data_IF_018609341924
#
_entry.id   IF_018609341924
#
_cell.length_a   1.000
_cell.length_b   1.000
_cell.length_c   1.000
_cell.angle_alpha   90.00
_cell.angle_beta   90.00
_cell.angle_gamma   90.00
#
_symmetry.space_group_name_H-M   'P 1'
#
loop_
_entity.id
_entity.type
_entity.pdbx_description
1 polymer ?
#
# COMPACT_ATOMS: atom_id res chain seq x y z
N UNK A 1 -3.76 -19.32 8.96
CA UNK A 1 -2.32 -19.36 8.34
C UNK A 1 -1.61 -20.84 8.16
N UNK A 2 -1.53 -21.56 8.47
CA UNK A 2 -1.10 -22.81 8.11
C UNK A 2 -2.02 -23.45 7.15
N UNK A 3 -3.46 -23.29 7.25
CA UNK A 3 -4.49 -23.83 6.43
C UNK A 3 -4.07 -23.31 4.85
N UNK A 4 -3.47 -22.38 4.71
CA UNK A 4 -3.22 -22.00 3.10
C UNK A 4 -2.23 -22.63 2.31
N UNK A 5 -1.60 -23.59 3.22
CA UNK A 5 -0.77 -24.49 2.52
C UNK A 5 -1.31 -25.62 2.15
N UNK A 6 -0.93 -25.83 0.72
CA UNK A 6 -1.87 -26.83 0.08
C UNK A 6 -0.94 -28.80 0.99
N UNK A 7 -1.70 -29.73 0.77
CA UNK A 7 -1.01 -30.57 1.17
C UNK A 7 0.34 -30.93 0.15
N UNK A 8 1.50 -31.62 1.10
CA UNK A 8 2.32 -31.97 0.59
C UNK A 8 3.05 -33.31 1.20
N UNK A 9 3.65 -33.59 0.51
CA UNK A 9 4.63 -34.91 0.96
C UNK A 9 6.29 -34.95 1.18
N UNK A 10 6.71 -36.11 1.17
CA UNK A 10 8.08 -35.98 1.95
C UNK A 10 8.88 -35.25 2.57
N UNK A 11 10.38 -34.64 2.58
CA UNK A 11 10.47 -33.90 3.76
C UNK A 11 10.16 -32.58 3.91
N UNK A 12 9.26 -32.24 4.89
CA UNK A 12 9.12 -30.60 4.94
C UNK A 12 10.65 -30.20 5.96
N UNK A 13 10.73 -28.88 5.44
CA UNK A 13 11.73 -27.73 6.25
C UNK A 13 11.15 -26.91 6.79
N UNK A 14 10.47 -26.41 8.00
CA UNK A 14 9.50 -25.01 8.25
C UNK A 14 10.82 -23.96 8.42
N UNK A 15 10.66 -22.84 8.17
CA UNK A 15 11.43 -21.60 8.62
C UNK A 15 10.06 -20.89 9.40
N UNK A 16 10.53 -20.30 10.77
CA UNK A 16 9.46 -19.73 11.33
C UNK A 16 10.71 -18.93 11.94
N UNK A 17 10.77 -17.38 11.38
CA UNK A 17 11.73 -16.25 11.28
C UNK A 17 11.57 -15.23 12.19
N UNK A 18 10.51 -16.06 12.92
CA UNK A 18 10.52 -14.35 14.13
C UNK A 18 9.40 -15.25 14.91
N UNK A 19 10.05 -16.14 15.27
CA UNK A 19 8.86 -17.49 15.66
C UNK A 19 8.28 -16.80 17.47
N UNK A 20 8.33 -16.04 17.77
CA UNK A 20 8.16 -15.57 19.30
C UNK A 20 8.25 -16.62 20.31
N UNK A 21 6.65 -17.02 20.53
CA UNK A 21 6.20 -18.20 21.56
C UNK A 21 6.29 -19.49 20.69
N UNK A 22 5.98 -19.33 19.18
CA UNK A 22 6.27 -20.74 18.73
C UNK A 22 4.92 -20.81 18.18
N UNK A 23 3.92 -20.08 18.42
CA UNK A 23 2.21 -19.78 17.67
C UNK A 23 2.30 -20.67 16.36
N UNK A 24 2.51 -19.89 15.59
CA UNK A 24 2.81 -20.82 13.99
C UNK A 24 3.11 -21.44 13.64
N UNK A 25 4.37 -22.36 14.08
CA UNK A 25 5.22 -23.46 13.96
C UNK A 25 4.15 -24.39 14.73
N UNK A 26 3.52 -24.28 16.11
CA UNK A 26 2.57 -24.89 16.80
C UNK A 26 1.48 -25.35 15.45
N UNK A 27 0.95 -24.08 15.01
CA UNK A 27 -0.19 -24.19 14.05
C UNK A 27 -0.06 -25.03 13.35
N UNK A 28 1.29 -25.31 12.28
CA UNK A 28 1.80 -25.82 11.26
C UNK A 28 2.20 -27.56 11.38
N UNK A 29 2.24 -27.54 12.94
CA UNK A 29 2.69 -29.08 13.36
C UNK A 29 1.28 -29.96 13.88
N UNK A 30 0.50 -28.53 14.35
CA UNK A 30 -0.76 -29.58 14.56
C UNK A 30 -1.34 -29.84 13.69
N UNK A 31 -1.26 -29.69 11.92
CA UNK A 31 -2.18 -29.39 11.24
C UNK A 31 -1.32 -30.99 10.86
N UNK A 32 -0.23 -31.17 10.63
CA UNK A 32 0.34 -32.04 10.06
C UNK A 32 0.97 -33.24 10.70
N UNK A 33 0.79 -33.51 12.36
CA UNK A 33 -0.16 -34.24 13.81
C UNK A 33 -1.65 -34.46 13.02
N UNK A 34 -2.38 -34.01 12.75
CA UNK A 34 -3.63 -34.18 12.70
C UNK A 34 -3.83 -34.64 10.90
N UNK A 35 -2.50 -34.94 10.21
CA UNK A 35 -3.12 -36.02 9.42
C UNK A 35 -3.38 -34.63 8.23
N UNK A 36 -3.48 -33.23 8.25
CA UNK A 36 -3.21 -32.46 7.12
C UNK A 36 -2.64 -31.97 6.08
N UNK A 37 -1.21 -33.00 6.33
CA UNK A 37 0.31 -32.85 5.45
C UNK A 37 0.36 -34.42 5.73
N UNK A 38 1.34 -34.99 4.42
CA UNK A 38 1.55 -36.37 4.77
C UNK A 38 3.02 -36.38 4.77
N UNK A 39 3.88 -35.16 5.12
CA UNK A 39 5.18 -35.38 5.37
C UNK A 39 5.61 -36.54 6.10
N UNK A 40 6.80 -36.98 5.56
CA UNK A 40 7.52 -38.01 5.60
C UNK A 40 8.53 -38.04 7.00
N UNK A 41 9.25 -36.59 7.10
CA UNK A 41 9.64 -36.03 7.78
C UNK A 41 9.51 -34.34 8.09
N UNK A 42 9.17 -33.93 9.34
CA UNK A 42 9.03 -32.14 9.65
C UNK A 42 10.97 -31.76 10.37
N UNK A 43 11.67 -30.57 9.70
CA UNK A 43 12.27 -30.13 10.52
C UNK A 43 12.04 -28.86 10.86
N UNK A 44 12.29 -28.27 11.64
CA UNK A 44 11.37 -26.96 12.28
C UNK A 44 13.06 -25.54 12.73
N UNK A 45 13.20 -24.50 11.72
CA UNK A 45 14.32 -24.20 12.19
C UNK A 45 13.68 -22.48 12.40
N UNK A 46 13.79 -22.12 13.90
CA UNK A 46 12.93 -21.16 14.40
C UNK A 46 13.97 -20.34 15.20
N UNK A 47 13.89 -18.95 14.22
CA UNK A 47 14.55 -17.53 14.70
C UNK A 47 13.35 -16.61 15.89
N UNK A 48 14.74 -16.52 17.17
CA UNK A 48 14.10 -15.60 18.35
C UNK A 48 15.39 -14.95 18.62
N UNK A 49 14.96 -14.05 19.18
CA UNK A 49 16.10 -13.29 19.89
C UNK A 49 15.65 -12.74 21.05
N UNK A 50 14.48 -12.79 21.70
CA UNK A 50 14.51 -12.18 23.07
C UNK A 50 14.24 -13.86 23.86
N UNK A 51 15.09 -13.89 24.43
CA UNK A 51 15.70 -14.78 25.59
C UNK A 51 14.61 -15.62 26.53
N UNK A 52 13.38 -14.52 26.60
CA UNK A 52 12.48 -15.15 27.61
C UNK A 52 11.48 -15.52 26.81
N UNK A 53 10.73 -14.98 25.26
CA UNK A 53 10.36 -15.77 23.91
C UNK A 53 10.99 -17.03 23.84
N UNK A 54 12.17 -17.27 23.57
CA UNK A 54 13.35 -18.79 23.50
C UNK A 54 12.88 -19.52 24.17
N UNK A 55 12.09 -19.56 25.91
CA UNK A 55 12.04 -20.65 26.63
C UNK A 55 10.84 -21.04 26.66
N UNK A 56 9.90 -20.28 26.22
CA UNK A 56 8.54 -20.51 25.80
C UNK A 56 8.41 -21.24 24.44
N UNK A 57 9.16 -20.51 23.49
CA UNK A 57 9.18 -21.31 22.18
C UNK A 57 9.86 -22.75 22.31
N UNK A 58 10.53 -23.06 23.21
CA UNK A 58 11.42 -24.39 23.57
C UNK A 58 10.32 -25.34 24.38
N UNK A 59 9.35 -24.72 24.79
CA UNK A 59 8.34 -25.61 25.53
C UNK A 59 7.54 -25.84 24.73
N UNK A 60 7.01 -25.19 23.69
CA UNK A 60 6.02 -25.43 22.50
C UNK A 60 6.70 -26.31 21.97
N UNK A 61 8.39 -26.10 21.10
CA UNK A 61 8.42 -26.99 20.18
C UNK A 61 8.94 -28.57 20.72
N UNK A 62 8.96 -28.40 21.79
CA UNK A 62 9.46 -29.44 23.04
C UNK A 62 8.22 -30.44 23.34
N UNK A 63 6.84 -30.03 23.11
CA UNK A 63 5.70 -30.52 22.91
C UNK A 63 5.62 -32.26 21.67
N UNK A 64 6.07 -31.89 20.61
CA UNK A 64 5.94 -32.32 19.12
C UNK A 64 7.49 -33.19 19.62
N UNK A 65 8.69 -33.00 20.22
CA UNK A 65 9.70 -34.11 20.49
C UNK A 65 9.19 -35.73 20.64
N UNK A 66 8.21 -36.04 21.28
CA UNK A 66 8.36 -37.45 21.06
C UNK A 66 8.01 -38.09 19.90
N UNK A 67 8.00 -37.47 18.67
CA UNK A 67 7.81 -37.80 17.19
C UNK A 67 9.20 -38.31 16.94
N UNK A 68 9.65 -39.60 16.46
CA UNK A 68 10.61 -39.83 15.56
C UNK A 68 10.86 -39.01 14.42
N UNK A 69 10.38 -38.75 13.67
CA UNK A 69 9.80 -37.88 12.77
C UNK A 69 10.08 -36.58 12.56
N UNK A 70 10.45 -35.59 13.58
CA UNK A 70 10.64 -34.43 13.75
C UNK A 70 11.70 -34.23 14.61
N UNK A 71 12.33 -32.92 13.93
CA UNK A 71 13.24 -32.02 14.85
C UNK A 71 13.13 -30.50 14.72
N UNK A 72 13.74 -30.04 15.68
CA UNK A 72 13.71 -28.66 15.32
C UNK A 72 15.04 -27.42 15.93
N UNK A 73 15.50 -27.02 14.90
CA UNK A 73 16.65 -26.19 15.69
C UNK A 73 15.93 -24.52 15.94
N UNK A 74 16.29 -23.97 17.21
CA UNK A 74 16.36 -22.87 17.58
C UNK A 74 17.37 -21.90 17.85
N UNK A 75 16.84 -20.93 16.90
CA UNK A 75 18.14 -20.01 16.76
C UNK A 75 18.04 -18.60 17.36
N UNK A 76 19.05 -17.96 18.25
CA UNK A 76 18.99 -17.47 18.94
C UNK A 76 19.57 -16.29 18.49
N UNK A 77 19.63 -15.93 17.16
CA UNK A 77 20.19 -14.86 17.27
C UNK A 77 19.26 -13.81 16.04
N UNK A 78 19.69 -12.80 15.18
CA UNK A 78 19.41 -12.41 14.17
C UNK A 78 18.75 -12.39 12.90
N UNK A 79 17.65 -13.04 12.55
CA UNK A 79 17.54 -13.74 11.49
C UNK A 79 17.92 -12.98 10.44
N UNK A 80 17.82 -12.16 9.78
CA UNK A 80 18.63 -10.97 8.39
C UNK A 80 20.17 -11.08 8.67
N UNK A 81 20.67 -10.99 10.01
CA UNK A 81 22.62 -11.26 9.78
C UNK A 81 22.89 -12.71 9.42
N UNK A 82 21.45 -13.79 10.23
CA UNK A 82 21.78 -15.20 9.99
C UNK A 82 21.72 -15.85 8.07
N UNK A 83 20.25 -14.91 7.77
CA UNK A 83 20.10 -14.87 5.94
C UNK A 83 20.90 -14.56 5.50
N UNK A 84 21.75 -13.51 5.71
CA UNK A 84 21.93 -12.58 4.26
C UNK A 84 23.27 -13.45 4.47
N UNK A 85 24.50 -13.78 5.66
CA UNK A 85 25.84 -14.52 6.02
C UNK A 85 25.59 -15.68 5.13
N UNK A 86 24.48 -16.34 5.43
CA UNK A 86 24.09 -17.98 4.71
C UNK A 86 23.84 -17.73 3.39
N UNK A 87 23.53 -17.13 2.93
CA UNK A 87 23.63 -16.32 1.86
C UNK A 87 24.89 -15.75 0.83
N UNK A 88 25.74 -15.33 1.30
CA UNK A 88 27.06 -14.58 1.13
C UNK A 88 27.87 -15.87 1.42
N UNK A 89 27.76 -16.97 1.55
CA UNK A 89 28.61 -17.93 1.77
C UNK A 89 30.19 -17.63 2.97
N UNK A 90 29.65 -16.67 3.61
CA UNK A 90 30.62 -16.13 4.32
C UNK A 90 31.47 -17.44 5.35
N UNK A 91 32.72 -17.20 5.21
CA UNK A 91 33.72 -18.58 6.06
C UNK A 91 33.12 -18.75 7.46
N UNK A 92 32.74 -18.23 8.10
CA UNK A 92 32.59 -18.58 9.95
C UNK A 92 31.01 -18.58 9.57
N UNK A 93 30.15 -18.56 8.62
CA UNK A 93 28.68 -18.23 8.87
C UNK A 93 28.10 -19.88 8.80
N UNK A 94 27.19 -20.63 9.87
CA UNK A 94 26.36 -21.75 9.59
C UNK A 94 25.28 -21.63 8.34
N UNK A 95 25.69 -22.85 7.37
CA UNK A 95 24.85 -22.31 5.82
C UNK A 95 23.45 -22.76 6.84
N UNK A 96 22.75 -21.95 6.38
CA UNK A 96 21.16 -22.26 5.91
C UNK A 96 21.03 -23.39 5.25
N UNK A 97 20.19 -24.12 4.93
CA UNK A 97 19.68 -25.42 4.57
C UNK A 97 18.20 -24.25 3.60
N UNK A 98 18.09 -24.90 2.16
CA UNK A 98 16.99 -24.39 1.90
C UNK A 98 15.58 -25.03 2.27
N UNK A 99 14.50 -23.91 2.54
CA UNK A 99 13.28 -23.84 3.00
C UNK A 99 12.10 -24.64 1.99
N UNK A 100 11.13 -25.62 2.53
CA UNK A 100 10.35 -25.70 1.98
C UNK A 100 9.50 -25.55 2.01
N UNK A 101 9.04 -24.49 3.38
CA UNK A 101 7.85 -24.04 4.04
C UNK A 101 8.71 -22.90 4.79
N UNK A 102 7.68 -21.71 4.81
CA UNK A 102 7.89 -20.64 5.38
C UNK A 102 7.06 -20.30 6.32
N UNK A 103 6.39 -19.93 7.20
CA UNK A 103 5.38 -19.58 8.38
C UNK A 103 5.79 -18.04 9.02
N UNK A 104 5.53 -16.60 8.80
CA UNK A 104 5.80 -15.83 9.06
C UNK A 104 5.03 -14.81 9.86
N UNK A 105 5.30 -14.32 10.91
CA UNK A 105 4.57 -12.90 11.24
C UNK A 105 5.40 -12.29 11.77
N UNK A 106 6.03 -11.08 10.79
CA UNK A 106 7.45 -11.27 10.84
C UNK A 106 7.19 -9.34 11.77
N UNK A 107 8.04 -8.96 12.84
CA UNK A 107 7.64 -7.62 13.10
C UNK A 107 7.94 -6.60 12.29
N UNK A 108 6.91 -5.59 12.86
CA UNK A 108 6.31 -4.33 11.79
C UNK A 108 7.36 -3.07 12.19
N UNK A 109 8.60 -3.18 12.14
CA UNK A 109 9.61 -1.60 12.06
C UNK A 109 9.99 -1.37 11.13
N UNK A 110 10.62 0.19 10.93
CA UNK A 110 10.67 1.25 9.72
C UNK A 110 12.27 0.77 9.92
N UNK A 111 12.97 0.71 9.00
CA UNK A 111 14.33 0.11 8.56
C UNK A 111 15.11 1.58 8.22
N UNK A 112 16.10 1.98 9.20
CA UNK A 112 16.83 3.20 9.21
C UNK A 112 17.74 3.00 7.67
N UNK A 113 17.96 4.43 6.92
CA UNK A 113 19.09 4.41 5.92
C UNK A 113 20.17 4.02 6.09
N UNK A 114 20.96 4.18 7.55
CA UNK A 114 21.82 3.98 8.24
C UNK A 114 21.91 2.72 8.96
N UNK A 115 21.15 1.90 9.17
CA UNK A 115 21.04 0.64 10.13
C UNK A 115 21.84 -0.02 9.07
N UNK A 116 22.66 -0.96 10.66
CA UNK A 116 22.56 -2.26 10.00
C UNK A 116 22.30 -3.48 9.35
N UNK A 117 20.65 -3.21 9.67
CA UNK A 117 19.95 -3.73 8.59
C UNK A 117 19.75 -3.95 7.40
N UNK A 118 19.80 -2.29 6.97
CA UNK A 118 20.14 -1.96 5.75
C UNK A 118 21.54 -2.43 4.95
N UNK A 119 22.26 -1.97 5.29
CA UNK A 119 23.37 -2.67 4.91
C UNK A 119 24.11 -3.83 5.17
N UNK A 120 22.95 -4.60 5.48
CA UNK A 120 23.06 -6.51 5.16
C UNK A 120 21.86 -6.16 4.05
N UNK A 121 20.94 -6.12 3.99
CA UNK A 121 19.95 -6.40 2.80
C UNK A 121 20.48 -6.09 1.81
N UNK A 122 21.28 -5.60 1.33
CA UNK A 122 21.93 -4.31 0.21
C UNK A 122 22.67 -5.21 -0.44
N UNK A 123 23.38 -6.13 0.66
CA UNK A 123 25.06 -7.07 0.35
C UNK A 123 24.28 -8.17 -0.92
N UNK A 124 22.53 -8.72 -0.26
CA UNK A 124 22.22 -10.13 -0.86
C UNK A 124 20.87 -9.01 -1.65
N UNK A 125 20.59 -7.48 -2.73
CA UNK A 125 20.43 -6.96 -3.51
C UNK A 125 18.86 -7.37 -2.76
N UNK A 126 18.69 -7.03 -1.44
CA UNK A 126 17.28 -6.90 -0.88
C UNK A 126 17.05 -5.20 -0.53
N UNK A 127 16.24 -4.31 -1.16
CA UNK A 127 16.23 -3.03 -0.76
C UNK A 127 14.88 -2.58 -0.43
N UNK A 128 14.38 -2.56 0.99
CA UNK A 128 13.45 -2.81 1.19
C UNK A 128 13.62 -1.55 2.29
N UNK A 129 12.02 -0.48 2.90
CA UNK A 129 11.47 0.02 4.39
C UNK A 129 11.30 -0.32 5.82
N UNK A 130 10.45 -1.78 5.46
CA UNK A 130 10.57 -2.22 7.08
C UNK A 130 10.87 -3.56 7.12
N UNK A 131 11.40 -4.09 8.15
CA UNK A 131 11.43 -5.19 8.64
C UNK A 131 10.55 -6.49 8.26
N UNK A 132 9.42 -6.03 8.23
CA UNK A 132 8.33 -7.18 7.63
C UNK A 132 8.74 -7.68 6.39
N UNK A 133 9.14 -6.59 5.36
CA UNK A 133 9.13 -6.66 3.84
C UNK A 133 10.89 -7.22 3.65
N UNK A 134 11.87 -7.09 4.95
CA UNK A 134 13.10 -7.64 4.73
C UNK A 134 13.06 -9.10 5.03
N UNK A 135 12.00 -9.67 6.08
CA UNK A 135 11.86 -11.06 7.01
C UNK A 135 11.54 -11.81 5.38
N UNK A 136 10.46 -11.39 4.52
CA UNK A 136 9.37 -12.12 3.50
C UNK A 136 10.38 -12.03 2.47
N UNK A 137 11.35 -11.20 2.06
CA UNK A 137 12.00 -11.30 0.75
C UNK A 137 13.33 -12.52 1.45
N UNK A 138 13.63 -12.12 2.41
CA UNK A 138 14.94 -13.12 2.76
C UNK A 138 14.63 -14.54 3.22
N UNK A 139 13.13 -15.13 3.25
CA UNK A 139 12.49 -16.37 3.47
C UNK A 139 12.07 -16.60 1.76
N UNK A 140 12.02 -16.09 0.69
CA UNK A 140 11.93 -16.39 -0.56
C UNK A 140 13.20 -16.78 -1.14
N UNK A 141 14.25 -15.96 -0.15
CA UNK A 141 16.26 -16.39 -0.83
C UNK A 141 16.12 -17.18 -0.18
N UNK A 142 15.66 -17.94 0.70
CA UNK A 142 16.45 -19.34 1.18
C UNK A 142 15.60 -20.13 1.17
N UNK A 143 13.80 -19.84 0.26
CA UNK A 143 13.30 -20.66 -0.12
C UNK A 143 13.94 -22.14 -1.69
N UNK A 144 13.70 -23.31 -0.97
CA UNK A 144 13.92 -24.43 -2.48
C UNK A 144 13.15 -23.91 -3.05
N UNK A 145 13.77 -24.03 -4.72
CA UNK A 145 12.27 -24.33 -5.72
C UNK A 145 11.04 -24.90 -5.26
N UNK A 146 9.81 -24.46 -5.91
CA UNK A 146 8.89 -24.93 -5.17
C UNK A 146 8.32 -24.55 -3.66
N UNK A 147 8.99 -23.87 -3.15
CA UNK A 147 9.28 -23.65 -1.59
C UNK A 147 7.66 -22.65 -1.37
N UNK A 148 7.38 -23.10 -0.20
CA UNK A 148 5.76 -22.18 -0.15
C UNK A 148 6.05 -21.17 0.89
N UNK A 149 5.89 -19.49 1.43
CA UNK A 149 5.81 -19.15 1.87
C UNK A 149 4.02 -18.29 2.35
N UNK A 150 3.98 -18.62 3.45
CA UNK A 150 2.84 -18.18 4.09
C UNK A 150 3.64 -17.15 4.80
N UNK A 151 3.06 -15.94 4.77
CA UNK A 151 2.89 -14.54 5.83
C UNK A 151 1.98 -13.87 6.27
N UNK A 152 1.78 -13.41 7.31
CA UNK A 152 1.00 -12.10 7.42
C UNK A 152 1.91 -10.73 7.55
N UNK A 153 1.18 -10.06 6.60
CA UNK A 153 2.34 -8.75 6.60
C UNK A 153 1.23 -7.60 6.30
N UNK A 154 1.76 -6.32 6.44
CA UNK A 154 0.85 -5.41 5.82
C UNK A 154 0.21 -4.62 4.86
N UNK A 155 -1.11 -4.93 4.37
CA UNK A 155 -0.98 -4.42 3.04
C UNK A 155 -0.56 -3.16 2.30
N UNK A 156 0.04 -2.44 3.21
CA UNK A 156 1.19 -1.25 2.62
C UNK A 156 2.22 -1.82 1.74
N UNK A 157 2.67 -2.66 1.52
CA UNK A 157 3.54 -2.90 0.42
C UNK A 157 2.81 -3.01 -1.01
N UNK A 158 1.12 -3.01 -1.21
CA UNK A 158 0.79 -3.11 -2.19
C UNK A 158 1.22 -2.54 -3.18
N UNK A 159 1.12 -0.81 -2.77
CA UNK A 159 1.12 0.50 -3.43
C UNK A 159 2.66 0.92 -3.30
N UNK A 160 2.77 2.13 -3.45
CA UNK A 160 3.76 3.53 -3.42
C UNK A 160 5.29 2.99 -3.78
N UNK A 161 6.14 4.20 -3.57
CA UNK A 161 7.32 3.66 -4.25
C UNK A 161 8.16 3.14 -3.57
N UNK A 162 8.26 2.98 -1.83
CA UNK A 162 8.98 3.11 -1.09
C UNK A 162 9.24 1.49 -1.47
N UNK A 163 7.55 0.52 -1.71
CA UNK A 163 7.53 -0.96 -1.29
C UNK A 163 8.07 -1.32 -2.86
N UNK A 164 8.39 -0.42 -4.07
CA UNK A 164 8.41 -1.10 -5.46
C UNK A 164 9.65 -1.75 -5.54
N UNK A 165 10.77 -1.26 -5.23
CA UNK A 165 11.84 -2.72 -4.91
C UNK A 165 11.83 -4.08 -4.08
N UNK A 166 10.48 -3.78 -3.25
CA UNK A 166 10.07 -5.32 -2.96
C UNK A 166 9.06 -6.11 -3.40
N UNK A 167 8.34 -5.56 -4.08
CA UNK A 167 7.73 -6.10 -5.13
C UNK A 167 8.30 -6.59 -6.09
N UNK A 168 8.98 -5.87 -6.73
CA UNK A 168 10.23 -6.33 -8.38
C UNK A 168 10.40 -7.66 -7.67
N UNK A 169 11.31 -7.95 -6.22
CA UNK A 169 12.18 -8.58 -5.82
C UNK A 169 11.04 -9.44 -5.81
N UNK A 170 9.95 -9.98 -5.02
CA UNK A 170 9.30 -10.88 -4.79
C UNK A 170 8.50 -11.50 -5.96
N UNK A 171 8.44 -10.62 -7.07
CA UNK A 171 7.25 -10.68 -8.09
C UNK A 171 8.01 -11.55 -9.41
N UNK A 172 9.61 -11.15 -9.18
CA UNK A 172 10.60 -11.63 -10.00
C UNK A 172 11.33 -13.21 -9.58
N UNK A 173 10.70 -13.63 -8.15
CA UNK A 173 11.29 -14.83 -7.89
C UNK A 173 10.20 -15.89 -7.04
N UNK A 174 8.70 -15.44 -7.15
CA UNK A 174 7.99 -16.16 -6.54
C UNK A 174 6.61 -15.68 -7.75
N UNK A 175 5.78 -16.90 -7.44
CA UNK A 175 4.02 -16.92 -7.86
C UNK A 175 3.60 -16.29 -6.38
N UNK A 176 2.47 -14.96 -6.86
CA UNK A 176 1.31 -15.09 -5.79
C UNK A 176 0.38 -15.95 -5.94
N UNK A 177 0.33 -17.00 -4.55
CA UNK A 177 -0.80 -18.02 -5.35
C UNK A 177 -2.46 -17.57 -4.62
N UNK A 178 -2.10 -17.19 -3.20
CA UNK A 178 -3.16 -16.67 -2.34
C UNK A 178 -3.08 -15.52 -1.81
N UNK A 179 -4.37 -14.65 -2.00
CA UNK A 179 -4.05 -13.43 -1.07
C UNK A 179 -5.56 -13.35 0.07
N UNK A 180 -5.14 -13.17 1.67
CA UNK A 180 -6.18 -13.21 2.41
C UNK A 180 -6.56 -11.58 3.00
N UNK A 181 -7.42 -11.25 3.12
CA UNK A 181 -8.26 -10.17 3.28
C UNK A 181 -8.83 -10.15 4.57
N UNK A 182 -8.74 -9.32 5.84
CA UNK A 182 -9.76 -8.92 6.90
C UNK A 182 -10.93 -7.78 6.46
N UNK A 183 -11.76 -8.13 6.76
CA UNK A 183 -12.56 -7.17 6.18
C UNK A 183 -13.32 -5.74 7.71
N UNK A 184 -12.48 -6.05 9.26
CA UNK A 184 -12.56 -5.64 10.66
C UNK A 184 -11.26 -5.58 10.52
N UNK A 185 -10.98 -4.30 10.89
CA UNK A 185 -9.60 -3.83 11.77
C UNK A 185 -9.24 -4.06 13.40
N UNK A 186 -10.34 -3.99 13.84
CA UNK A 186 -10.96 -3.87 15.58
C UNK A 186 -10.89 -5.36 15.96
N UNK A 187 -11.06 -6.06 14.98
CA UNK A 187 -11.59 -7.33 16.01
C UNK A 187 -10.52 -8.35 15.76
N UNK A 188 -9.18 -8.93 14.24
CA UNK A 188 -8.50 -9.70 14.41
C UNK A 188 -7.17 -9.68 15.02
N UNK A 189 -6.82 -8.30 15.53
CA UNK A 189 -5.54 -7.91 16.18
C UNK A 189 -6.09 -6.39 16.87
N UNK A 190 -6.73 -7.16 18.07
CA UNK A 190 -7.30 -6.00 19.20
C UNK A 190 -6.07 -5.37 19.92
N UNK A 191 -5.01 -5.79 19.96
CA UNK A 191 -4.11 -5.48 21.05
C UNK A 191 -2.79 -4.57 20.48
N UNK A 192 -2.99 -4.40 19.08
CA UNK A 192 -2.21 -3.03 18.32
C UNK A 192 -3.04 -2.42 18.26
N UNK A 193 -2.99 -1.05 19.39
CA UNK A 193 -2.80 -0.04 19.06
C UNK A 193 -2.93 1.11 17.65
N UNK A 194 -2.39 0.38 16.48
CA UNK A 194 -2.37 0.87 15.29
C UNK A 194 -3.18 0.12 13.99
N UNK A 195 -3.96 0.77 13.85
CA UNK A 195 -5.03 0.52 12.71
C UNK A 195 -4.21 0.05 11.46
N UNK A 196 -3.81 -1.08 10.74
CA UNK A 196 -3.04 -1.72 9.90
C UNK A 196 -3.83 -2.68 9.39
N UNK A 197 -4.39 -2.44 7.95
CA UNK A 197 -4.47 -3.53 7.64
C UNK A 197 -3.91 -4.63 6.69
N UNK A 198 -3.60 -5.90 7.56
CA UNK A 198 -2.71 -6.84 7.42
C UNK A 198 -3.65 -8.11 6.63
N UNK A 199 -2.62 -8.51 5.47
CA UNK A 199 -2.98 -9.72 4.63
C UNK A 199 -1.88 -11.02 5.13
N UNK A 200 -2.57 -11.73 4.87
CA UNK A 200 -2.14 -13.27 4.71
C UNK A 200 -1.69 -13.39 3.36
N UNK A 201 -0.47 -13.68 2.90
CA UNK A 201 -0.25 -14.09 1.51
C UNK A 201 0.91 -15.17 1.46
N UNK A 202 0.00 -16.20 0.27
CA UNK A 202 0.73 -17.50 -0.18
C UNK A 202 1.75 -17.13 -1.36
N UNK A 203 2.95 -17.58 -1.29
CA UNK A 203 4.13 -17.25 -2.56
C UNK A 203 4.64 -18.57 -2.72
N UNK A 204 4.69 -19.10 -3.90
CA UNK A 204 5.39 -19.87 -4.42
C UNK A 204 7.00 -19.94 -5.29
N UNK A 205 8.03 -20.21 -4.50
CA UNK A 205 9.05 -19.58 -4.97
C UNK A 205 9.54 -20.62 -6.50
N UNK A 206 10.26 -19.96 -7.68
CA UNK A 206 10.63 -20.12 -8.79
C UNK A 206 9.51 -20.95 -10.01
N UNK A 207 8.01 -20.63 -8.70
CA UNK A 207 6.84 -21.27 -9.95
C UNK A 207 5.82 -20.16 -11.16
N UNK A 208 5.57 -20.31 -11.82
CA UNK A 208 4.96 -19.87 -13.11
C UNK A 208 4.03 -19.07 -12.03
N UNK A 209 3.92 -17.88 -12.24
CA UNK A 209 2.64 -16.97 -12.37
C UNK A 209 1.66 -17.65 -13.08
N UNK A 210 0.18 -17.57 -12.02
CA UNK A 210 -0.89 -18.45 -12.49
C UNK A 210 -1.79 -17.70 -12.18
N UNK A 211 -3.52 -18.09 -11.81
CA UNK A 211 -4.40 -17.49 -10.91
C UNK A 211 -4.39 -17.16 -9.96
N UNK A 212 -4.54 -16.52 -9.27
CA UNK A 212 -4.57 -15.96 -7.41
C UNK A 212 -5.75 -16.21 -6.94
N UNK A 213 -5.53 -16.63 -5.93
CA UNK A 213 -7.74 -17.01 -5.10
C UNK A 213 -6.87 -15.80 -4.14
N UNK A 214 -7.94 -15.01 -4.19
CA UNK A 214 -8.45 -14.02 -2.74
C UNK A 214 -9.55 -14.23 -2.03
N UNK A 215 -9.68 -14.30 -1.31
CA UNK A 215 -10.71 -14.51 0.61
C UNK A 215 -10.70 -13.26 0.96
N UNK A 216 -11.68 -13.35 1.55
CA UNK A 216 -12.23 -12.19 2.52
C UNK A 216 -13.02 -12.76 3.55
N UNK A 217 -12.57 -12.27 4.90
CA UNK A 217 -13.56 -12.72 6.12
C UNK A 217 -13.72 -11.33 6.73
N UNK A 218 -14.45 -11.34 7.66
CA UNK A 218 -14.95 -10.24 8.56
C UNK A 218 -13.66 -10.01 9.61
N UNK A 219 -13.77 -11.34 10.02
CA UNK A 219 -12.75 -11.51 11.12
C UNK A 219 -12.07 -12.61 11.37
N UNK A 220 -10.50 -12.79 12.52
CA UNK A 220 -10.29 -14.39 12.46
C UNK A 220 -11.32 -15.53 13.07
N UNK A 221 -12.79 -15.56 13.38
CA UNK A 221 -13.22 -16.20 12.88
C UNK A 221 -13.94 -17.36 11.81
N UNK A 222 -13.36 -16.80 10.91
CA UNK A 222 -13.59 -17.21 9.30
C UNK A 222 -14.96 -17.36 9.02
N UNK A 223 -15.79 -16.78 9.82
CA UNK A 223 -17.72 -17.71 9.73
C UNK A 223 -18.12 -16.99 8.33
N UNK A 224 -17.44 -16.14 7.69
CA UNK A 224 -18.13 -15.37 6.48
C UNK A 224 -16.98 -15.79 5.14
N UNK A 225 -15.91 -16.82 5.48
CA UNK A 225 -15.45 -16.83 4.21
C UNK A 225 -15.44 -16.87 3.15
N UNK A 226 -15.26 -15.93 2.39
CA UNK A 226 -15.54 -15.98 0.85
C UNK A 226 -14.04 -15.66 0.02
N UNK A 227 -14.41 -16.83 -1.16
CA UNK A 227 -13.29 -17.07 -1.89
C UNK A 227 -13.01 -16.64 -3.95
N UNK A 228 -12.38 -16.41 -4.07
CA UNK A 228 -12.65 -15.94 -5.60
C UNK A 228 -11.12 -16.21 -6.23
N UNK A 229 -11.27 -16.87 -6.95
CA UNK A 229 -9.68 -16.73 -8.13
C UNK A 229 -9.89 -16.02 -9.01
N UNK A 230 -8.63 -15.27 -9.42
CA UNK A 230 -8.39 -13.80 -10.58
C UNK A 230 -7.01 -14.37 -11.42
N UNK A 231 -7.52 -14.06 -12.25
CA UNK A 231 -6.48 -13.74 -13.41
C UNK A 231 -5.35 -13.12 -12.80
N UNK A 232 -4.05 -13.34 -12.85
CA UNK A 232 -2.87 -12.64 -12.31
C UNK A 232 -2.59 -11.32 -12.95
N UNK A 233 -3.29 -10.85 -14.22
CA UNK A 233 -3.19 -9.15 -14.72
C UNK A 233 -4.41 -8.53 -14.38
N UNK A 234 -5.20 -9.08 -13.35
CA UNK A 234 -6.43 -8.24 -12.12
C UNK A 234 -5.61 -7.83 -11.21
N UNK A 235 -4.25 -8.71 -10.45
CA UNK A 235 -3.70 -8.83 -9.42
C UNK A 235 -2.68 -7.64 -9.54
N UNK A 236 -1.90 -7.89 -10.61
CA UNK A 236 -1.01 -6.70 -11.07
C UNK A 236 -1.15 -6.37 -12.52
N UNK A 237 -1.83 -4.97 -12.84
CA UNK A 237 -2.31 -4.51 -14.27
C UNK A 237 -0.50 -4.78 -15.08
N UNK A 238 -0.58 -5.51 -15.98
CA UNK A 238 0.27 -5.65 -17.20
C UNK A 238 1.09 -4.35 -17.64
N UNK A 239 0.28 -3.00 -17.63
CA UNK A 239 1.10 -1.76 -18.00
C UNK A 239 1.52 -1.41 -17.10
N UNK A 240 1.46 -1.75 -15.67
CA UNK A 240 1.64 -0.89 -14.31
C UNK A 240 3.42 -1.07 -14.11
N UNK A 241 4.21 -0.25 -14.59
CA UNK A 241 5.61 0.03 -14.04
C UNK A 241 5.63 0.10 -12.73
N UNK A 242 4.80 0.57 -11.88
CA UNK A 242 4.95 0.55 -10.24
C UNK A 242 4.57 -0.84 -9.69
N UNK A 243 4.06 -1.65 -10.74
CA UNK A 243 3.82 -3.27 -9.91
C UNK A 243 2.92 -2.93 -9.01
N UNK A 244 1.77 -2.34 -8.52
CA UNK A 244 0.77 -2.34 -7.68
C UNK A 244 0.03 -3.74 -7.91
N UNK A 245 -0.23 -4.11 -6.65
CA UNK A 245 -1.28 -5.12 -6.09
C UNK A 245 -2.03 -4.88 -5.51
N UNK A 246 -3.12 -5.03 -6.80
CA UNK A 246 -4.80 -4.99 -6.70
C UNK A 246 -5.28 -5.77 -5.95
N UNK A 247 -5.91 -5.98 -5.06
CA UNK A 247 -6.67 -6.77 -4.02
C UNK A 247 -8.12 -6.75 -4.41
N UNK A 248 -9.00 -7.30 -5.41
CA UNK A 248 -10.30 -7.09 -5.61
C UNK A 248 -11.47 -7.63 -4.67
N UNK A 249 -12.09 -6.95 -3.82
CA UNK A 249 -13.23 -8.18 -3.10
C UNK A 249 -14.17 -8.37 -3.53
N UNK A 250 -14.59 -8.15 -4.61
CA UNK A 250 -15.96 -8.31 -5.75
C UNK A 250 -15.31 -9.45 -6.87
N UNK A 251 -16.59 -10.55 -7.00
CA UNK A 251 -16.17 -11.00 -8.61
C UNK A 251 -16.47 -9.61 -10.03
N UNK A 252 -17.41 -9.19 -9.81
CA UNK A 252 -17.57 -8.06 -10.57
C UNK A 252 -16.27 -6.72 -10.78
N UNK A 253 -16.03 -7.14 -12.33
CA UNK A 253 -15.02 -5.78 -12.73
C UNK A 253 -15.62 -4.98 -12.26
N UNK A 254 -14.84 -3.77 -12.17
CA UNK A 254 -14.90 -2.53 -11.88
C UNK A 254 -15.68 -1.47 -12.35
N UNK A 255 -16.67 -0.76 -12.65
CA UNK A 255 -17.06 0.61 -13.80
C UNK A 255 -15.83 0.93 -14.38
N UNK A 256 -15.15 0.98 -13.78
CA UNK A 256 -13.82 1.67 -14.05
C UNK A 256 -13.05 1.18 -14.99
N UNK A 257 -12.42 -0.61 -14.52
CA UNK A 257 -11.83 -1.57 -15.41
C UNK A 257 -12.66 -1.79 -16.70
N UNK A 258 -13.73 -1.70 -16.90
CA UNK A 258 -14.52 -2.20 -18.15
C UNK A 258 -15.03 -0.98 -19.01
N UNK A 259 -14.66 0.10 -18.27
CA UNK A 259 -15.20 1.12 -19.26
C UNK A 259 -13.95 1.60 -20.59
N UNK A 260 -14.26 1.07 -21.79
CA UNK A 260 -13.07 1.70 -22.62
C UNK A 260 -12.53 2.93 -23.29
N UNK A 261 -13.48 4.13 -22.34
CA UNK A 261 -13.24 5.54 -22.46
C UNK A 261 -12.54 5.96 -21.72
N UNK A 262 -12.16 5.24 -20.50
CA UNK A 262 -10.86 5.42 -18.93
C UNK A 262 -9.69 4.62 -19.42
N UNK A 263 -9.28 4.96 -20.34
CA UNK A 263 -7.64 4.58 -20.86
C UNK A 263 -6.47 5.44 -21.14
N UNK A 264 -6.98 6.76 -20.67
CA UNK A 264 -5.80 7.86 -20.75
C UNK A 264 -4.73 8.17 -19.32
N UNK A 265 -3.81 7.91 -19.95
CA UNK A 265 -2.52 8.95 -18.58
C UNK A 265 -2.92 10.29 -18.33
N UNK A 266 -2.57 10.38 -17.62
CA UNK A 266 -2.27 12.10 -17.10
C UNK A 266 -1.69 12.63 -18.24
N UNK A 267 -0.32 11.56 -18.98
CA UNK A 267 0.54 12.75 -20.20
C UNK A 267 -0.46 12.62 -20.78
N UNK A 268 -1.00 11.57 -21.05
CA UNK A 268 -1.97 11.94 -22.79
C UNK A 268 -2.93 13.05 -22.92
N UNK A 269 -3.11 12.95 -21.39
CA UNK A 269 -4.13 14.88 -20.74
C UNK A 269 -3.28 15.99 -21.26
N UNK A 270 -1.72 15.86 -21.28
CA UNK A 270 -0.75 16.61 -21.12
C UNK A 270 -1.20 17.75 -19.75
N UNK A 271 -1.46 16.57 -18.69
CA UNK A 271 -1.41 17.18 -17.20
C UNK A 271 -0.22 16.33 -16.14
N UNK A 272 -0.12 17.15 -15.60
CA UNK A 272 0.69 16.51 -14.26
C UNK A 272 0.38 16.56 -12.99
N UNK A 273 0.80 15.60 -12.09
CA UNK A 273 -0.11 15.95 -10.74
C UNK A 273 1.33 16.01 -9.97
N UNK A 274 1.14 16.47 -8.45
CA UNK A 274 2.54 16.96 -7.83
C UNK A 274 1.83 17.05 -6.33
N UNK A 275 2.64 16.71 -5.17
CA UNK A 275 2.42 16.89 -4.14
C UNK A 275 2.63 18.48 -3.86
N UNK A 276 1.94 18.86 -3.09
CA UNK A 276 1.88 20.31 -2.84
C UNK A 276 3.07 20.56 -2.20
N UNK A 277 4.29 21.52 -2.47
CA UNK A 277 5.31 21.60 -2.30
C UNK A 277 5.62 22.41 -1.39
N UNK A 278 4.81 23.01 -0.91
CA UNK A 278 5.02 24.00 0.58
C UNK A 278 4.75 22.47 1.46
N UNK A 279 6.49 22.81 2.75
CA UNK A 279 5.86 21.95 3.41
C UNK A 279 6.37 22.89 4.91
N UNK A 280 5.45 22.86 5.20
CA UNK A 280 4.88 24.31 6.59
C UNK A 280 5.93 24.53 7.90
N UNK A 281 6.43 23.11 8.26
CA UNK A 281 7.64 23.03 9.42
C UNK A 281 8.85 23.40 9.12
N UNK A 282 9.03 23.41 7.53
CA UNK A 282 10.07 24.14 6.70
C UNK A 282 10.57 25.19 6.44
N UNK A 283 8.91 26.04 6.35
CA UNK A 283 9.10 27.80 5.66
C UNK A 283 8.49 28.48 6.20
N UNK A 284 8.38 27.68 8.08
CA UNK A 284 7.49 28.49 9.21
C UNK A 284 7.68 30.32 9.40
N UNK A 285 9.13 30.67 8.97
CA UNK A 285 9.45 31.75 8.96
C UNK A 285 8.45 32.83 7.91
N UNK A 286 8.45 32.25 7.00
CA UNK A 286 7.72 33.08 6.02
C UNK A 286 6.02 32.82 5.40
N UNK A 287 5.67 31.69 6.85
CA UNK A 287 3.95 31.58 6.98
C UNK A 287 3.58 32.66 7.62
N UNK A 288 2.29 33.00 7.02
CA UNK A 288 1.22 33.98 8.37
C UNK A 288 0.18 33.47 8.20
N UNK A 289 -0.24 33.95 9.24
CA UNK A 289 -1.81 33.55 9.77
C UNK A 289 -2.45 33.92 9.23
N UNK A 290 -2.58 35.18 8.93
CA UNK A 290 -3.86 35.92 7.70
C UNK A 290 -2.99 36.55 6.40
N UNK A 291 -3.80 37.25 5.25
CA UNK A 291 -3.20 37.48 4.61
C UNK A 291 -2.40 39.04 4.47
N UNK A 292 -1.52 39.59 4.31
CA UNK A 292 -1.09 40.78 3.97
C UNK A 292 -0.10 41.11 3.56
N UNK A 293 0.24 42.25 2.70
CA UNK A 293 1.35 42.90 1.69
C UNK A 293 2.18 42.33 1.42
N UNK A 294 2.37 41.67 0.56
CA UNK A 294 3.31 40.95 0.26
C UNK A 294 3.59 39.49 0.02
N UNK A 295 2.14 38.95 0.66
CA UNK A 295 1.99 37.33 1.06
C UNK A 295 0.88 36.87 -0.72
N UNK A 296 1.38 35.67 -0.41
CA UNK A 296 0.11 35.03 -1.12
C UNK A 296 -0.59 33.93 -0.49
N UNK A 297 -1.65 33.47 -1.18
CA UNK A 297 -2.66 32.53 -0.17
C UNK A 297 -1.94 31.22 0.02
N UNK A 298 -2.18 30.35 0.78
CA UNK A 298 -1.32 29.44 1.16
C UNK A 298 -2.65 28.45 1.47
N UNK A 299 -2.71 27.41 0.46
CA UNK A 299 -4.06 26.61 0.69
C UNK A 299 -3.86 24.85 1.19
N UNK A 300 -4.10 24.52 2.50
CA UNK A 300 -4.37 23.11 2.96
C UNK A 300 -5.61 22.31 2.73
N UNK A 301 -5.83 21.40 3.28
CA UNK A 301 -7.18 20.77 2.84
C UNK A 301 -8.14 21.27 4.00
N UNK A 302 -7.54 21.74 4.52
CA UNK A 302 -8.94 22.24 5.67
C UNK A 302 -9.92 23.95 5.15
N UNK A 303 -9.08 24.07 3.68
CA UNK A 303 -9.82 24.99 3.08
C UNK A 303 -10.50 24.66 2.16
N UNK A 304 -11.07 23.40 1.94
CA UNK A 304 -12.03 22.73 0.63
C UNK A 304 -13.11 22.16 1.52
N UNK A 305 -14.45 22.37 1.20
CA UNK A 305 -15.40 21.81 1.86
C UNK A 305 -15.90 21.41 0.53
N UNK A 306 -16.20 20.16 0.57
CA UNK A 306 -16.32 19.92 -1.22
C UNK A 306 -16.10 19.88 -1.84
N UNK A 307 -16.57 21.21 -2.96
CA UNK A 307 -15.98 21.60 -4.33
C UNK A 307 -15.50 22.95 -3.95
N UNK A 308 -16.01 23.41 -3.24
CA UNK A 308 -15.25 24.95 -2.88
C UNK A 308 -14.25 24.63 -1.99
N UNK A 309 -13.27 26.08 -2.44
CA UNK A 309 -12.60 27.00 -1.80
C UNK A 309 -13.02 27.69 -0.60
N UNK A 310 -12.82 27.50 0.51
CA UNK A 310 -12.81 28.70 1.55
C UNK A 310 -11.47 29.43 1.98
N UNK A 311 -11.10 30.71 1.82
CA UNK A 311 -9.96 31.58 2.16
C UNK A 311 -10.00 32.79 2.14
N UNK A 312 -9.46 33.41 3.33
CA UNK A 312 -8.76 32.95 3.83
C UNK A 312 -9.99 32.38 4.70
N UNK A 313 -9.90 31.81 6.43
CA UNK A 313 -10.00 31.53 7.41
C UNK A 313 -10.08 31.99 8.39
N UNK A 314 -10.27 32.46 9.43
CA UNK A 314 -9.87 33.22 10.45
C UNK A 314 -9.99 32.25 11.83
N UNK A 315 -8.65 32.40 12.42
CA UNK A 315 -9.20 31.53 14.07
C UNK A 315 -8.47 29.87 13.44
N UNK A 316 -8.43 29.68 12.13
CA UNK A 316 -7.53 28.43 12.06
C UNK A 316 -6.60 28.43 12.14
N UNK A 317 -5.73 27.06 12.91
CA UNK A 317 -4.71 26.72 13.38
C UNK A 317 -3.72 26.87 12.17
N UNK A 318 -4.22 26.54 11.13
CA UNK A 318 -2.88 26.54 10.28
C UNK A 318 -2.97 28.24 9.54
N UNK A 319 -1.52 28.32 8.88
CA UNK A 319 -1.19 29.88 8.58
C UNK A 319 -2.23 30.10 7.34
N UNK A 320 -2.48 31.35 6.78
CA UNK A 320 -3.49 31.23 5.42
C UNK A 320 -3.07 31.64 4.33
N UNK A 321 -1.26 32.24 4.37
CA UNK A 321 -0.73 32.77 3.73
C UNK A 321 0.79 32.58 3.81
N UNK A 322 1.48 32.83 2.99
CA UNK A 322 2.86 32.40 2.77
C UNK A 322 3.39 33.72 1.97
N UNK A 323 4.78 34.40 2.62
CA UNK A 323 5.53 35.58 2.04
C UNK A 323 5.81 35.16 1.06
N UNK A 324 5.32 36.05 -0.43
CA UNK A 324 6.54 36.08 -1.93
C UNK A 324 7.70 36.28 -1.66
N UNK A 325 8.77 36.21 -1.87
CA UNK A 325 10.25 36.35 -1.91
C UNK A 325 10.91 35.35 -2.82
N UNK A 326 12.35 35.59 -2.80
CA UNK A 326 13.32 35.00 -3.79
C UNK A 326 13.50 33.18 -2.43
N UNK A 327 13.28 33.39 -1.54
CA UNK A 327 12.63 31.40 -1.16
C UNK A 327 12.12 30.98 -0.90
N UNK A 328 10.83 31.53 -1.53
CA UNK A 328 9.63 30.77 -1.72
C UNK A 328 9.06 30.87 -3.37
N UNK A 329 9.60 31.64 -3.81
CA UNK A 329 8.51 31.76 -5.50
C UNK A 329 8.84 30.66 -6.00
N UNK A 330 10.30 29.55 -5.48
CA UNK A 330 9.83 28.13 -6.33
C UNK A 330 9.35 27.45 -5.36
N UNK A 331 8.44 27.55 -4.56
CA UNK A 331 7.41 27.02 -4.53
C UNK A 331 6.22 26.89 -4.53
N UNK A 332 5.83 28.30 -5.20
CA UNK A 332 4.83 28.49 -5.98
C UNK A 332 4.12 27.89 -6.87
N UNK A 333 2.98 28.39 -7.28
CA UNK A 333 1.95 28.17 -8.66
C UNK A 333 1.41 29.37 -8.96
N UNK A 334 1.17 29.50 -10.13
CA UNK A 334 0.30 30.88 -11.04
C UNK A 334 -0.79 30.67 -10.51
N UNK A 335 -1.87 31.59 -10.53
CA UNK A 335 -3.07 31.74 -10.04
C UNK A 335 -3.61 31.34 -11.16
N UNK A 336 -4.71 30.21 -10.78
CA UNK A 336 -5.56 29.32 -12.05
C UNK A 336 -6.24 28.65 -11.54
N UNK A 337 -6.95 27.66 -12.58
CA UNK A 337 -7.99 26.80 -12.04
C UNK A 337 -7.42 25.31 -11.46
N UNK A 338 -7.40 25.14 -10.22
CA UNK A 338 -6.66 23.88 -10.32
C UNK A 338 -7.79 22.46 -10.08
N UNK A 339 -7.37 21.19 -10.01
CA UNK A 339 -8.14 20.16 -9.33
C UNK A 339 -7.21 19.84 -8.06
N UNK A 340 -7.87 19.90 -7.09
CA UNK A 340 -6.93 18.76 -5.79
C UNK A 340 -7.59 18.28 -5.06
N UNK A 341 -6.57 17.31 -4.84
CA UNK A 341 -7.10 16.10 -4.02
C UNK A 341 -6.28 15.89 -2.23
N UNK A 342 -7.26 15.58 -1.40
CA UNK A 342 -6.55 15.61 -0.34
C UNK A 342 -5.62 14.20 -0.55
N UNK A 343 -4.47 14.44 0.41
CA UNK A 343 -3.59 13.06 0.21
C UNK A 343 -3.64 12.26 1.67
N UNK A 344 -4.37 12.87 2.61
CA UNK A 344 -4.45 11.74 3.53
C UNK A 344 -6.14 11.39 3.45
N UNK A 345 -6.24 10.24 3.87
CA UNK A 345 -7.53 9.85 3.90
C UNK A 345 -7.76 8.13 5.01
N UNK A 346 -8.44 7.92 5.31
CA UNK A 346 -8.84 7.11 6.50
C UNK A 346 -9.39 5.91 5.58
N UNK A 347 -9.30 4.35 6.02
CA UNK A 347 -10.32 3.75 5.57
C UNK A 347 -11.59 4.07 5.39
N UNK A 348 -11.61 4.06 6.77
CA UNK A 348 -13.08 4.16 7.59
C UNK A 348 -13.52 5.16 7.20
N UNK A 349 -12.89 6.49 6.61
CA UNK A 349 -13.32 7.40 5.73
C UNK A 349 -14.38 7.12 4.77
N UNK A 350 -15.87 7.92 4.55
CA UNK A 350 -16.44 7.17 3.57
C UNK A 350 -16.17 7.09 2.20
N UNK A 351 -15.04 7.96 1.54
CA UNK A 351 -14.15 7.91 0.57
C UNK A 351 -12.85 7.98 0.80
N UNK A 352 -11.86 7.39 0.19
CA UNK A 352 -10.42 7.78 0.06
C UNK A 352 -9.94 8.94 -0.54
N UNK A 353 -10.59 9.05 -1.93
CA UNK A 353 -10.16 10.18 -2.76
C UNK A 353 -11.41 11.31 -2.50
N UNK A 354 -10.79 12.17 -2.13
CA UNK A 354 -11.60 13.95 -1.64
C UNK A 354 -10.95 15.00 -2.98
N UNK A 355 -11.60 14.97 -4.30
CA UNK A 355 -11.28 15.71 -5.37
C UNK A 355 -11.92 17.71 -4.97
N UNK A 356 -11.57 18.40 -5.12
CA UNK A 356 -11.82 19.65 -5.06
C UNK A 356 -11.66 20.36 -5.86
N UNK A 357 -11.79 22.09 -6.25
CA UNK A 357 -12.03 22.73 -7.28
C UNK A 357 -11.25 24.00 -6.64
N UNK A 358 -9.96 24.57 -7.22
CA UNK A 358 -9.04 25.78 -6.82
C UNK A 358 -10.19 26.78 -7.81
N UNK A 359 -10.83 27.75 -7.48
CA UNK A 359 -11.51 28.33 -8.15
C UNK A 359 -10.46 30.30 -7.97
N UNK A 360 -9.51 30.37 -9.31
CA UNK A 360 -9.12 31.95 -8.66
C UNK A 360 -9.37 32.84 -8.14
N UNK A 361 -10.89 32.73 -8.26
CA UNK A 361 -11.92 33.81 -7.73
C UNK A 361 -11.86 34.14 -6.59
N UNK A 362 -11.36 32.98 -5.64
CA UNK A 362 -11.99 32.79 -4.15
C UNK A 362 -10.27 33.59 -3.62
N UNK A 363 -9.15 34.22 -3.98
CA UNK A 363 -8.22 34.54 -3.96
C UNK A 363 -8.17 36.24 -4.24
N UNK A 364 -8.97 36.59 -4.86
CA UNK A 364 -8.70 37.93 -5.91
C UNK A 364 -7.67 38.25 -6.57
N UNK A 365 -6.91 39.24 -6.54
CA UNK A 365 -5.51 39.39 -7.68
C UNK A 365 -4.31 38.94 -7.37
N UNK A 366 -4.46 37.83 -6.84
CA UNK A 366 -3.40 37.33 -6.11
C UNK A 366 -2.14 36.10 -7.15
N UNK A 367 -1.63 36.83 -7.57
CA UNK A 367 -0.81 36.51 -8.53
C UNK A 367 -0.19 35.03 -8.77
N UNK A 368 0.17 34.71 -7.37
CA UNK A 368 0.12 32.91 -7.35
C UNK A 368 -0.16 32.43 -6.15
N UNK A 369 -0.20 30.81 -5.68
CA UNK A 369 -0.85 30.17 -4.82
C UNK A 369 0.24 29.39 -4.48
N UNK A 370 0.42 29.30 -2.97
CA UNK A 370 0.82 28.10 -2.54
C UNK A 370 -0.13 26.81 -1.73
N UNK A 371 0.55 26.05 -2.24
CA UNK A 371 -0.20 24.66 -2.01
C UNK A 371 0.29 23.53 -1.01
N UNK A 372 -0.28 23.35 0.21
CA UNK A 372 0.63 22.38 1.02
C UNK A 372 0.69 21.09 0.72
N UNK A 373 1.82 20.32 1.53
CA UNK A 373 1.93 18.85 1.16
C UNK A 373 0.83 17.68 1.75
N UNK A 374 -0.14 18.17 2.02
CA UNK A 374 -1.08 17.01 2.29
C UNK A 374 -2.40 17.89 1.33
N UNK A 375 -2.24 18.15 0.55
CA UNK A 375 -2.54 18.13 -1.39
C UNK A 375 -2.09 17.78 -2.16
N UNK A 376 -2.50 16.85 -3.33
CA UNK A 376 -1.91 16.39 -4.47
C UNK A 376 -2.52 17.92 -5.40
N UNK A 377 -1.76 17.97 -6.33
CA UNK A 377 -2.20 19.23 -7.56
C UNK A 377 -1.79 18.67 -8.77
N UNK A 378 -3.28 18.92 -9.02
CA UNK A 378 -3.13 18.27 -11.07
C UNK A 378 -2.67 19.94 -11.84
N UNK A 379 -1.74 19.91 -12.54
CA UNK A 379 -1.38 21.72 -13.49
C UNK A 379 -0.73 20.82 -14.44
N UNK A 380 -0.50 21.91 -15.33
CA UNK A 380 0.75 22.02 -16.44
C UNK A 380 2.19 22.88 -15.68
N UNK A 381 2.77 22.37 -15.68
CA UNK A 381 3.74 23.01 -15.56
C UNK A 381 3.86 24.05 -14.68
N UNK A 382 2.77 24.08 -13.27
CA UNK A 382 2.75 24.85 -12.10
C UNK A 382 1.89 25.66 -12.71
N UNK A 383 1.55 25.66 -13.90
CA UNK A 383 0.33 26.78 -14.28
C UNK A 383 -0.67 25.81 -14.06
N UNK A 384 -2.19 26.61 -14.26
CA UNK A 384 -3.62 26.48 -13.95
C UNK A 384 -4.06 25.72 -15.06
N UNK A 385 -5.33 24.55 -14.99
CA UNK A 385 -5.90 24.03 -16.12
C UNK A 385 -7.29 25.00 -16.51
N UNK A 386 -7.74 24.60 -17.66
CA UNK A 386 -8.87 25.12 -17.84
C UNK A 386 -9.93 24.95 -17.22
N UNK A 387 -10.70 25.89 -17.16
CA UNK A 387 -11.55 25.34 -15.53
C UNK A 387 -12.54 24.44 -15.73
N UNK A 388 -13.11 23.87 -17.15
CA UNK A 388 -13.76 22.60 -17.76
C UNK A 388 -13.31 21.67 -17.16
N UNK A 389 -11.62 21.55 -17.51
CA UNK A 389 -10.87 20.17 -17.29
C UNK A 389 -10.40 20.00 -15.46
N UNK A 390 -10.56 21.70 -15.15
CA UNK A 390 -10.84 21.36 -13.63
C UNK A 390 -11.47 20.60 -12.94
N UNK A 391 -12.90 20.75 -13.30
CA UNK A 391 -14.25 20.49 -12.72
C UNK A 391 -14.32 19.12 -13.42
N UNK A 392 -14.32 18.99 -14.38
CA UNK A 392 -14.35 17.56 -15.39
C UNK A 392 -13.67 16.35 -14.15
N UNK A 393 -11.83 16.72 -13.71
CA UNK A 393 -11.03 15.96 -12.91
C UNK A 393 -12.09 15.82 -11.74
N UNK A 394 -12.25 16.70 -11.36
CA UNK A 394 -12.54 16.95 -9.49
C UNK A 394 -14.02 15.43 -9.43
N UNK A 395 -15.14 16.26 -10.59
CA UNK A 395 -16.19 15.63 -10.97
C UNK A 395 -15.71 13.91 -11.44
N UNK A 396 -14.64 13.15 -11.77
CA UNK A 396 -14.52 11.86 -12.29
C UNK A 396 -13.69 11.64 -11.07
N UNK A 397 -13.03 11.91 -10.09
CA UNK A 397 -12.17 11.80 -9.15
C UNK A 397 -12.97 11.70 -7.78
N UNK A 398 -14.25 12.26 -7.86
CA UNK A 398 -15.46 12.36 -6.75
C UNK A 398 -16.41 10.82 -6.94
N UNK A 399 -16.20 10.46 -8.52
CA UNK A 399 -17.55 8.91 -8.72
C UNK A 399 -16.80 7.90 -7.21
N UNK A 400 -17.74 7.16 -7.09
CA UNK A 400 -18.10 5.67 -6.54
C UNK A 400 -16.91 4.95 -7.13
N UNK A 401 -17.25 4.92 -8.60
CA UNK A 401 -16.37 3.61 -8.97
C UNK A 401 -14.89 3.95 -8.84
N UNK A 402 -14.25 5.77 -9.31
CA UNK A 402 -12.91 5.32 -8.58
C UNK A 402 -12.70 4.95 -7.68
N UNK A 403 -13.71 5.67 -6.26
CA UNK A 403 -13.29 5.31 -4.78
C UNK A 403 -12.95 4.13 -4.64
N UNK A 404 -13.42 3.27 -5.37
CA UNK A 404 -13.74 1.83 -5.37
C UNK A 404 -12.73 1.12 -5.94
N UNK A 405 -12.22 1.51 -7.10
CA UNK A 405 -11.12 0.90 -7.83
C UNK A 405 -9.48 1.59 -7.22
N UNK A 406 -9.72 2.69 -6.49
CA UNK A 406 -8.54 2.74 -5.56
C UNK A 406 -8.27 2.23 -3.98
N UNK A 407 -9.36 1.45 -3.71
CA UNK A 407 -9.17 1.20 -2.61
C UNK A 407 -8.91 -0.26 -2.98
N UNK A 408 -8.69 -0.52 -4.08
CA UNK A 408 -8.11 -2.21 -4.67
C UNK A 408 -6.84 -1.93 -3.99
N UNK A 409 -5.74 -1.10 -4.59
CA UNK A 409 -4.44 -0.96 -4.65
C UNK A 409 -3.74 -0.48 -3.08
N UNK A 410 -4.52 0.62 -2.82
CA UNK A 410 -4.14 1.29 -1.92
C UNK A 410 -4.55 0.71 -0.38
N UNK A 411 -3.48 0.48 0.49
CA UNK A 411 -3.12 -0.73 1.68
C UNK A 411 -2.80 0.54 2.70
N UNK A 412 -3.18 1.73 2.75
CA UNK A 412 -1.93 2.83 3.80
C UNK A 412 -3.17 4.17 3.68
N UNK A 413 -3.18 5.05 4.42
CA UNK A 413 -3.36 6.33 4.97
C UNK A 413 -3.47 7.19 3.74
N UNK A 414 -2.99 7.49 2.79
CA UNK A 414 -2.00 8.54 1.80
C UNK A 414 -2.91 8.05 0.77
N UNK A 415 -2.95 8.72 0.43
CA UNK A 415 -2.95 9.08 -1.28
C UNK A 415 -1.80 9.91 -2.16
N UNK A 416 -0.94 9.06 -2.85
CA UNK A 416 0.29 9.40 -3.72
C UNK A 416 -0.01 9.66 -4.72
N UNK A 417 0.61 11.23 -5.07
CA UNK A 417 0.63 11.42 -6.23
C UNK A 417 1.02 10.65 -7.56
N UNK A 418 2.03 9.45 -6.85
CA UNK A 418 1.98 8.10 -7.72
C UNK A 418 1.00 7.39 -8.02
N UNK A 419 0.07 7.27 -6.87
CA UNK A 419 -1.27 6.28 -6.80
C UNK A 419 -1.85 7.05 -8.52
N UNK A 420 -2.36 8.32 -8.11
CA UNK A 420 -3.45 9.52 -8.49
C UNK A 420 -2.19 8.90 -10.38
N UNK A 421 -1.40 9.09 -10.90
CA UNK A 421 -0.62 9.17 -11.80
C UNK A 421 -0.56 7.58 -12.50
N UNK A 422 -0.80 6.84 -11.48
CA UNK A 422 -1.02 5.44 -12.73
C UNK A 422 -2.52 5.35 -12.00
N UNK A 423 -3.67 6.07 -11.78
CA UNK A 423 -4.74 5.77 -12.62
C UNK A 423 -5.12 5.95 -13.71
N UNK A 424 -6.11 5.41 -14.59
CA UNK A 424 -6.60 5.72 -15.63
C UNK A 424 -7.65 6.99 -15.89
N UNK A 425 -7.81 7.97 -16.53
CA UNK A 425 -8.90 8.79 -16.76
C UNK A 425 -9.40 8.88 -18.35
N UNK A 426 -10.72 9.31 -18.52
CA UNK A 426 -11.75 9.45 -19.18
C UNK A 426 -10.47 10.68 -20.41
N UNK A 427 -10.56 10.74 -21.71
CA UNK A 427 -9.86 11.73 -22.60
C UNK A 427 -10.31 12.84 -22.08
N UNK A 428 -9.30 13.96 -22.76
CA UNK A 428 -9.38 15.52 -22.06
C UNK A 428 -10.86 15.47 -22.60
N UNK A 429 -10.90 15.43 -23.79
CA UNK A 429 -12.71 16.25 -24.41
C UNK A 429 -13.66 16.04 -23.33
N UNK A 430 -13.94 14.25 -22.76
CA UNK A 430 -14.68 13.98 -22.01
C UNK A 430 -14.52 14.30 -20.69
N UNK A 431 -13.63 14.64 -19.94
CA UNK A 431 -13.49 15.36 -19.08
C UNK A 431 -13.89 16.76 -19.17
N UNK A 432 -13.65 17.63 -19.99
CA UNK A 432 -13.88 19.54 -20.10
C UNK A 432 -15.57 19.21 -20.38
N UNK A 433 -16.12 17.92 -21.21
CA UNK A 433 -17.64 17.68 -21.19
C UNK A 433 -18.08 17.47 -20.06
N UNK A 434 -17.58 16.59 -18.92
CA UNK A 434 -17.94 16.70 -17.78
C UNK A 434 -18.36 17.93 -16.82
N UNK A 435 -16.93 18.54 -16.88
CA UNK A 435 -16.80 19.54 -16.28
C UNK A 435 -17.73 21.12 -16.85
N UNK A 436 -17.91 20.81 -18.22
CA UNK A 436 -18.79 21.87 -18.41
C UNK A 436 -20.45 21.53 -17.68
N UNK A 437 -21.10 20.06 -17.88
CA UNK A 437 -22.19 19.86 -16.97
C UNK A 437 -22.28 20.13 -15.47
N UNK A 438 -21.03 20.02 -14.76
CA UNK A 438 -20.65 20.35 -13.71
C UNK A 438 -21.19 21.56 -13.13
N UNK A 439 -20.23 22.44 -14.04
CA UNK A 439 -20.93 24.10 -14.15
C UNK A 439 -22.50 24.58 -14.24
N UNK A 440 -22.48 24.01 -14.88
CA UNK A 440 -24.52 24.26 -15.42
C UNK A 440 -25.30 23.54 -14.24
N UNK A 441 -25.07 22.43 -13.41
CA UNK A 441 -25.61 22.09 -12.47
C UNK A 441 -25.18 23.06 -11.14
N UNK A 442 -24.62 23.61 -10.66
CA UNK A 442 -24.49 24.37 -9.50
C UNK A 442 -23.81 23.18 -8.66
N UNK A 443 -24.68 23.17 -7.35
CA UNK A 443 -24.61 21.95 -6.73
C UNK A 443 -24.97 20.61 -6.96
N UNK A 444 -24.33 19.48 -6.72
CA UNK A 444 -24.69 17.97 -6.87
C UNK A 444 -24.79 16.83 -5.90
N UNK A 445 -25.32 15.97 -6.08
CA UNK A 445 -25.39 14.93 -4.79
C UNK A 445 -24.81 14.05 -5.73
N UNK A 446 -24.51 13.24 -4.75
CA UNK A 446 -23.39 11.79 -5.03
C UNK A 446 -23.74 10.97 -6.01
N UNK A 447 -25.29 10.42 -6.05
CA UNK A 447 -25.68 9.98 -7.23
C UNK A 447 -25.78 10.83 -8.58
N UNK A 448 -26.20 12.17 -8.47
CA UNK A 448 -25.77 12.91 -10.08
C UNK A 448 -23.95 12.55 -10.73
N UNK A 449 -23.87 12.60 -9.35
CA UNK A 449 -21.39 12.20 -9.87
C UNK A 449 -21.33 10.97 -10.15
N UNK A 450 -22.23 9.76 -10.35
CA UNK A 450 -22.15 8.49 -10.26
C UNK A 450 -22.74 8.56 -11.51
N UNK A 451 -24.03 8.98 -11.92
CA UNK A 451 -25.03 9.21 -13.33
C UNK A 451 -23.62 9.71 -14.28
N UNK A 452 -22.93 10.54 -13.88
CA UNK A 452 -22.19 11.08 -15.06
C UNK A 452 -21.14 10.03 -15.74
N UNK A 453 -20.81 8.96 -14.90
CA UNK A 453 -19.91 7.90 -14.95
C UNK A 453 -20.55 7.05 -16.17
N UNK A 454 -21.87 6.86 -15.92
CA UNK A 454 -22.90 5.80 -16.73
C UNK A 454 -23.43 6.70 -17.95
N UNK A 455 -23.34 7.46 -17.97
CA UNK A 455 -23.28 8.74 -19.16
C UNK A 455 -21.66 8.01 -20.38
N UNK A 456 -20.61 7.25 -19.80
CA UNK A 456 -19.73 7.60 -20.00
C UNK A 456 -19.22 6.31 -20.95
N UNK A 457 -20.41 5.05 -19.95
CA UNK A 457 -20.19 3.40 -20.40
C UNK A 457 -21.41 3.41 -21.34
N UNK A 458 -22.42 4.36 -21.94
CA UNK A 458 -23.07 4.24 -22.98
C UNK A 458 -22.43 4.87 -24.13
#
# INVERSE_FOLDING_TARGET
MASLFPDGDGACRLLDAGAGIGSLSAAFLDRWTAGGFHFSQVAVDAFELDHVLVEYLAQTLGEYAHRNDFSHDIHEEDFIHAAVESRMGSLFAKPLKPYTHAILNPPYKKINSSSAHRLALSRVGIETVNLYSAFVALAVALAAPKGQIVAIIPRSFCNGPYYRPFRDFILERAAIRHIHLFDSRSKAFKDDSVLQENIIILLERDAHQGSVTVSTSTDDTFTDLSSHEYPFDRIVLPDDTECFIHVPTSREPDSIEQCPKIRCTLADLGIKVSTGPVVDFRLKEHLREMPEPGTVPLLYPAHFTGQSATWPIEGMKKPNAIERNGDTEKWLYASGFYCVVRRFSSKEEKRRIMASVVDPSAFGDAPMLGFENHLNVFHTNKQGLPEPLARGLALFLNTTAVDAFFRRFNGHTQVNATDLKNMKFPSRELLIQLGTRAMRQGTYTQDWIDAQLGSLTE
#
